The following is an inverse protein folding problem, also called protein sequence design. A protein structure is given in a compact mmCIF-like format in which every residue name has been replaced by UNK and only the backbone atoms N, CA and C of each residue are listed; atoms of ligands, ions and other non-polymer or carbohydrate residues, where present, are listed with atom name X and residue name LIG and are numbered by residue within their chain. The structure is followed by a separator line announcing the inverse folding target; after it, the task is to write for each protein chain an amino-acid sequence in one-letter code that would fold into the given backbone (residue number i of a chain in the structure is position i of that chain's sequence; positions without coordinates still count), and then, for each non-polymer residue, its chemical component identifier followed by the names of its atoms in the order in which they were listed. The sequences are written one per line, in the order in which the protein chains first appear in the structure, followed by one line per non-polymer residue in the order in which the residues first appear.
data_IF_050735684466
#
_entry.id   IF_050735684466
#
_cell.length_a   1.000
_cell.length_b   1.000
_cell.length_c   1.000
_cell.angle_alpha   90.00
_cell.angle_beta   90.00
_cell.angle_gamma   90.00
#
_symmetry.space_group_name_H-M   'P 1'
#
loop_
_entity.id
_entity.type
_entity.pdbx_description
1 polymer ?
#
# COMPACT_ATOMS: atom_id res chain seq x y z
N UNK A 1 -4.38 4.98 -15.54
CA UNK A 1 -3.65 5.66 -14.16
C UNK A 1 -1.91 4.86 -13.39
N UNK A 2 -1.31 5.13 -13.08
CA UNK A 2 -0.09 4.44 -12.66
C UNK A 2 -0.06 4.22 -11.12
N UNK A 3 0.16 3.24 -10.41
CA UNK A 3 0.58 3.28 -9.03
C UNK A 3 1.89 3.66 -8.55
N UNK A 4 1.93 4.40 -7.58
CA UNK A 4 3.17 4.64 -7.05
C UNK A 4 3.06 4.10 -5.62
N UNK A 5 4.29 3.98 -4.67
CA UNK A 5 3.98 4.09 -3.41
C UNK A 5 5.04 5.20 -3.21
N UNK A 6 4.43 6.00 -2.04
CA UNK A 6 4.78 7.17 -1.59
C UNK A 6 5.83 6.96 -0.41
N UNK A 7 7.10 7.04 0.18
CA UNK A 7 7.80 7.13 0.34
C UNK A 7 7.62 6.40 2.01
N UNK A 8 6.83 6.97 2.99
CA UNK A 8 5.78 6.43 4.31
C UNK A 8 4.90 5.30 3.74
N UNK A 9 4.54 4.92 2.67
CA UNK A 9 3.38 3.82 2.82
C UNK A 9 4.66 2.59 2.36
N UNK A 10 6.18 2.76 2.54
CA UNK A 10 7.00 1.67 2.24
C UNK A 10 7.37 1.74 3.56
N UNK A 11 7.95 2.91 4.32
CA UNK A 11 7.94 2.33 5.76
C UNK A 11 6.48 2.17 6.50
N UNK A 12 5.69 2.47 6.30
CA UNK A 12 4.12 1.82 6.76
C UNK A 12 4.25 0.18 6.45
N UNK A 13 5.02 -0.44 5.60
CA UNK A 13 4.36 -2.09 4.88
C UNK A 13 6.01 -2.23 5.55
N UNK A 14 6.65 -1.75 6.11
CA UNK A 14 8.09 -2.55 6.57
C UNK A 14 7.56 -3.01 7.91
N UNK A 15 7.17 -1.47 8.95
CA UNK A 15 6.72 -1.70 10.68
C UNK A 15 5.71 -2.77 10.19
N UNK A 16 4.19 -2.95 9.21
CA UNK A 16 3.27 -3.84 9.16
C UNK A 16 3.97 -5.07 9.14
N UNK A 17 4.87 -5.54 8.23
CA UNK A 17 6.02 -6.62 8.51
C UNK A 17 6.25 -7.24 9.42
N UNK A 18 6.86 -6.22 9.22
CA UNK A 18 8.30 -6.67 11.00
C UNK A 18 7.48 -7.20 11.97
N UNK A 19 6.57 -6.43 12.03
CA UNK A 19 5.81 -6.92 13.49
C UNK A 19 4.83 -8.12 13.80
N UNK A 20 4.47 -8.22 11.98
CA UNK A 20 3.42 -9.89 12.16
C UNK A 20 4.84 -10.83 11.94
N UNK A 21 5.59 -10.49 11.30
CA UNK A 21 6.84 -11.72 10.86
C UNK A 21 7.50 -11.86 12.02
N UNK A 22 7.66 -11.12 12.97
CA UNK A 22 8.11 -11.65 14.34
C UNK A 22 7.15 -12.56 15.20
N UNK A 23 6.09 -13.06 15.25
CA UNK A 23 5.38 -13.81 15.29
C UNK A 23 4.63 -15.29 14.73
N UNK A 24 4.59 -14.73 13.19
CA UNK A 24 4.27 -15.64 11.98
C UNK A 24 4.54 -15.20 10.84
N UNK A 25 5.80 -15.75 10.00
CA UNK A 25 6.40 -15.09 9.09
C UNK A 25 5.19 -15.24 7.73
N UNK A 26 4.27 -16.76 8.04
CA UNK A 26 3.59 -17.08 6.70
C UNK A 26 2.73 -16.06 6.72
N UNK A 27 2.13 -15.30 7.57
CA UNK A 27 1.34 -14.44 8.20
C UNK A 27 1.12 -12.97 7.47
N UNK A 28 2.29 -13.00 7.60
CA UNK A 28 3.66 -11.78 7.10
C UNK A 28 3.22 -11.23 5.80
N UNK A 29 3.80 -12.30 5.03
CA UNK A 29 3.79 -12.65 3.51
C UNK A 29 2.45 -12.75 3.23
N UNK A 30 1.47 -13.49 3.76
CA UNK A 30 -0.23 -13.37 3.18
C UNK A 30 -0.47 -12.07 3.03
N UNK A 31 -0.34 -10.89 4.38
CA UNK A 31 -0.65 -9.57 4.48
C UNK A 31 -0.03 -8.93 3.36
N UNK A 32 1.57 -8.81 3.08
CA UNK A 32 2.20 -8.36 2.13
C UNK A 32 0.98 -8.24 1.16
N UNK A 33 1.17 -9.77 0.42
CA UNK A 33 0.52 -10.37 -0.69
C UNK A 33 -1.11 -9.63 -0.83
N UNK A 34 -2.08 -9.34 -0.12
CA UNK A 34 -3.10 -9.11 0.04
C UNK A 34 -3.28 -7.43 -0.03
N UNK A 35 -2.18 -6.67 0.24
CA UNK A 35 -2.06 -5.42 0.39
C UNK A 35 -1.74 -4.83 -1.06
N UNK A 36 -0.67 -5.99 -1.52
CA UNK A 36 -0.42 -5.13 -3.32
C UNK A 36 -1.45 -5.64 -4.24
N UNK A 37 -2.22 -6.64 -3.87
CA UNK A 37 -3.24 -6.92 -4.68
C UNK A 37 -4.83 -5.70 -4.49
N UNK A 38 -5.12 -5.19 -3.30
CA UNK A 38 -5.93 -4.69 -3.04
C UNK A 38 -5.13 -2.94 -4.19
N UNK A 39 -3.50 -2.89 -3.83
CA UNK A 39 -3.11 -1.87 -4.29
C UNK A 39 -3.74 -1.34 -5.66
N UNK A 40 -3.41 -2.83 -6.94
CA UNK A 40 -3.19 -3.09 -7.92
C UNK A 40 -4.82 -3.25 -8.46
N UNK A 41 -5.88 -3.15 -7.85
CA UNK A 41 -7.75 -2.96 -7.97
C UNK A 41 -7.41 -1.39 -8.62
N UNK A 42 -6.73 -0.65 -7.92
CA UNK A 42 -7.18 0.51 -7.96
C UNK A 42 -6.93 1.66 -9.15
N UNK A 43 -6.17 0.41 -9.96
CA UNK A 43 -5.86 0.55 -11.59
C UNK A 43 -6.56 0.51 -12.73
N UNK A 44 -7.98 -0.18 -11.91
CA UNK A 44 -8.87 -0.54 -12.68
C UNK A 44 -10.56 0.00 -12.34
N UNK A 45 -10.09 0.20 -10.52
CA UNK A 45 -10.96 0.98 -10.08
C UNK A 45 -10.34 2.26 -8.91
N UNK A 46 -10.10 3.58 -9.70
CA UNK A 46 -9.19 4.44 -8.65
C UNK A 46 -10.19 4.74 -7.65
N UNK A 47 -11.49 4.72 -7.98
CA UNK A 47 -12.47 5.31 -6.74
C UNK A 47 -12.61 4.51 -5.47
N UNK A 48 -12.08 3.20 -5.45
CA UNK A 48 -12.83 1.97 -4.38
C UNK A 48 -11.13 1.72 -3.31
N UNK A 49 -10.18 3.30 -3.61
CA UNK A 49 -9.71 3.64 -2.31
C UNK A 49 -9.51 4.76 -1.81
N UNK A 50 -11.13 5.35 -1.92
CA UNK A 50 -11.74 7.09 -1.27
C UNK A 50 -11.60 6.65 -0.06
N UNK A 51 -11.37 7.41 1.11
CA UNK A 51 -11.50 6.84 2.70
C UNK A 51 -12.94 7.68 2.61
N UNK A 52 -14.10 6.76 3.12
CA UNK A 52 -15.40 7.68 2.84
C UNK A 52 -15.41 8.39 3.95
N UNK A 53 -15.12 10.37 3.95
CA UNK A 53 -15.40 11.29 4.80
C UNK A 53 -14.36 12.19 4.64
N UNK A 54 -13.47 11.98 3.71
CA UNK A 54 -12.14 12.65 3.55
C UNK A 54 -12.84 13.89 2.68
N UNK A 55 -12.28 15.09 2.50
CA UNK A 55 -12.35 16.30 1.38
C UNK A 55 -11.55 15.74 0.11
N UNK A 56 -11.50 15.31 -0.92
CA UNK A 56 -10.40 15.05 -2.08
C UNK A 56 -9.10 15.88 -1.88
N UNK A 57 -9.51 16.66 -1.68
CA UNK A 57 -7.83 17.31 -1.35
C UNK A 57 -6.82 16.80 -0.46
N UNK A 58 -7.36 16.21 0.91
CA UNK A 58 -6.48 15.71 1.24
C UNK A 58 -6.53 13.88 1.24
N UNK A 59 -7.29 13.24 -0.03
CA UNK A 59 -7.27 12.16 -0.99
C UNK A 59 -5.54 11.61 -1.75
N UNK A 60 -5.17 13.19 -1.87
CA UNK A 60 -4.57 13.22 -3.18
C UNK A 60 -3.26 14.05 -2.95
N UNK A 61 -2.74 13.44 -1.97
CA UNK A 61 -1.22 13.64 -1.46
C UNK A 61 -0.17 13.39 -2.51
N UNK A 62 0.18 13.68 -3.52
CA UNK A 62 1.19 13.30 -4.54
C UNK A 62 2.45 13.80 -4.11
N UNK A 63 3.85 12.76 -3.65
CA UNK A 63 4.65 12.77 -4.34
C UNK A 63 5.92 11.91 -3.64
N UNK A 64 5.83 10.69 -4.65
CA UNK A 64 7.55 10.05 -4.81
C UNK A 64 7.37 9.16 -5.80
N UNK A 65 8.29 8.65 -6.39
CA UNK A 65 7.86 7.87 -7.81
C UNK A 65 9.32 6.83 -7.05
N UNK A 66 8.74 5.22 -7.41
CA UNK A 66 9.75 3.81 -7.17
C UNK A 66 8.87 3.00 -7.82
N UNK A 67 9.32 2.34 -8.79
CA UNK A 67 8.63 1.05 -9.82
C UNK A 67 8.31 0.31 -8.28
N UNK A 68 6.56 -0.88 -9.01
CA UNK A 68 6.24 -1.84 -8.41
C UNK A 68 7.64 -3.09 -8.61
N UNK A 69 8.35 -2.88 -6.99
CA UNK A 69 7.75 -4.83 -6.14
C UNK A 69 8.13 -3.89 -5.05
N UNK A 70 7.80 -4.18 -3.95
CA UNK A 70 8.51 -4.34 -2.66
C UNK A 70 8.80 -5.62 -2.40
N UNK A 71 10.23 -6.21 -2.49
CA UNK A 71 10.63 -7.34 -2.06
C UNK A 71 11.45 -7.07 -0.83
N UNK A 72 10.69 -7.01 0.35
CA UNK A 72 11.10 -7.08 1.38
C UNK A 72 10.46 -8.58 2.08
#
# INVERSE_FOLDING_TARGET
MRLVWARYALDDGDNIFGHIESENPKAAAHVDEEIVRAARRLLDFPESGRLAGLPESASLSSRARLALQPMW
#
